data_IF_129592869660
#
_entry.id   IF_129592869660
#
_cell.length_a   1.000
_cell.length_b   1.000
_cell.length_c   1.000
_cell.angle_alpha   90.00
_cell.angle_beta   90.00
_cell.angle_gamma   90.00
#
_symmetry.space_group_name_H-M   'P 1'
#
loop_
_entity.id
_entity.type
_entity.pdbx_description
1 polymer ?
#
# COMPACT_ATOMS: atom_id res chain seq x y z
N UNK A 1 -22.73 -3.44 4.61
CA UNK A 1 -21.15 -4.49 4.15
C UNK A 1 -20.62 -5.86 4.65
N UNK A 2 -21.28 -7.30 3.87
CA UNK A 2 -20.71 -8.40 4.73
C UNK A 2 -19.19 -8.68 5.07
N UNK A 3 -18.62 -8.51 5.93
CA UNK A 3 -17.56 -8.63 5.88
C UNK A 3 -16.86 -10.29 6.42
N UNK A 4 -16.39 -10.54 4.99
CA UNK A 4 -15.81 -12.11 4.99
C UNK A 4 -16.85 -12.71 5.45
N UNK A 5 -18.31 -12.91 5.39
CA UNK A 5 -19.29 -13.84 5.88
C UNK A 5 -19.73 -14.51 7.45
N UNK A 6 -18.64 -13.13 8.46
CA UNK A 6 -18.62 -13.33 9.68
C UNK A 6 -19.44 -12.33 10.52
N UNK A 7 -19.78 -11.01 9.91
CA UNK A 7 -20.95 -9.96 10.66
C UNK A 7 -21.06 -8.64 9.19
N UNK A 8 -22.62 -8.54 9.14
CA UNK A 8 -22.66 -7.25 8.24
C UNK A 8 -22.45 -6.17 9.08
N UNK A 9 -21.55 -5.32 8.86
CA UNK A 9 -21.79 -3.87 9.42
C UNK A 9 -22.26 -2.82 7.93
N UNK A 10 -23.18 -2.31 8.96
CA UNK A 10 -24.29 -0.98 8.53
C UNK A 10 -23.88 -0.14 9.06
N UNK A 11 -23.91 1.05 8.12
CA UNK A 11 -23.86 2.68 8.55
C UNK A 11 -24.55 3.24 7.55
N UNK A 12 -24.68 4.40 7.78
CA UNK A 12 -25.23 5.44 6.45
C UNK A 12 -24.26 6.16 5.76
N UNK A 13 -24.40 6.23 4.23
CA UNK A 13 -23.63 6.74 3.81
C UNK A 13 -22.75 7.92 4.05
N UNK A 14 -23.55 8.93 4.59
CA UNK A 14 -22.21 10.03 5.37
C UNK A 14 -21.70 9.60 6.16
N UNK A 15 -21.34 8.59 7.54
CA UNK A 15 -20.58 8.29 8.49
C UNK A 15 -19.78 7.69 7.62
N UNK A 16 -19.88 7.26 6.59
CA UNK A 16 -18.43 6.16 5.53
C UNK A 16 -17.80 7.39 5.07
N UNK A 17 -18.24 8.14 4.63
CA UNK A 17 -17.73 9.53 3.60
C UNK A 17 -16.66 10.21 5.07
N UNK A 18 -17.31 10.21 6.46
CA UNK A 18 -16.36 11.01 7.45
C UNK A 18 -15.26 9.80 7.95
N UNK A 19 -15.15 9.01 7.98
CA UNK A 19 -14.85 7.74 8.20
C UNK A 19 -13.64 7.83 7.27
N UNK A 20 -13.35 7.80 6.58
CA UNK A 20 -12.91 7.47 4.86
C UNK A 20 -12.11 8.89 4.95
N UNK A 21 -11.94 9.98 5.23
CA UNK A 21 -12.13 11.05 4.87
C UNK A 21 -10.63 11.81 6.73
N UNK A 22 -11.41 10.85 7.97
CA UNK A 22 -10.58 11.05 8.70
C UNK A 22 -9.40 10.32 9.04
N UNK A 23 -9.85 8.86 8.62
CA UNK A 23 -8.55 7.84 8.33
C UNK A 23 -7.25 8.45 7.20
N UNK A 24 -7.95 9.05 6.09
CA UNK A 24 -6.96 9.11 5.03
C UNK A 24 -5.89 10.66 5.48
N UNK A 25 -6.71 11.24 6.05
CA UNK A 25 -6.06 12.61 6.98
C UNK A 25 -5.14 12.73 8.58
N UNK A 26 -5.41 11.45 8.81
CA UNK A 26 -4.50 10.93 10.11
C UNK A 26 -3.35 10.14 9.25
N UNK A 27 -3.64 9.27 8.73
CA UNK A 27 -2.54 8.66 7.13
C UNK A 27 -1.40 9.36 7.04
N UNK A 28 -1.81 10.26 6.51
CA UNK A 28 -0.91 11.79 5.69
C UNK A 28 -0.20 12.69 7.05
N UNK A 29 -1.34 12.72 7.64
CA UNK A 29 -0.46 14.21 9.14
C UNK A 29 0.64 12.45 9.67
N UNK A 30 0.43 10.98 9.98
CA UNK A 30 1.45 10.08 10.28
C UNK A 30 2.56 9.80 9.80
N UNK A 31 2.56 10.30 8.42
CA UNK A 31 3.47 10.10 7.32
C UNK A 31 4.38 11.25 7.21
N UNK A 32 3.84 12.44 7.36
CA UNK A 32 4.50 13.84 7.70
C UNK A 32 5.51 14.25 9.10
N UNK A 33 4.68 13.31 9.88
CA UNK A 33 5.12 13.41 11.26
C UNK A 33 6.50 12.67 11.57
N UNK A 34 6.29 11.26 10.67
CA UNK A 34 7.59 10.08 10.74
C UNK A 34 8.44 10.33 9.82
N UNK A 35 8.30 11.28 8.55
CA UNK A 35 9.70 12.08 8.21
C UNK A 35 10.22 12.68 8.64
N UNK A 36 9.87 13.44 10.00
CA UNK A 36 10.36 14.44 11.27
C UNK A 36 11.18 13.83 11.95
N UNK A 37 10.56 12.76 12.24
CA UNK A 37 10.85 11.68 13.32
C UNK A 37 12.32 11.29 12.96
N UNK A 38 12.21 10.71 11.22
CA UNK A 38 13.44 10.14 10.98
C UNK A 38 14.32 10.67 10.64
N UNK A 39 14.42 12.06 10.59
CA UNK A 39 15.29 13.10 9.73
C UNK A 39 15.89 13.49 11.55
N UNK A 40 15.12 13.56 12.51
CA UNK A 40 15.97 13.90 13.69
C UNK A 40 16.36 12.57 14.52
N UNK A 41 16.38 11.30 14.07
CA UNK A 41 16.92 10.33 14.96
C UNK A 41 18.28 9.63 13.98
N UNK A 42 17.96 9.80 12.62
CA UNK A 42 18.95 9.17 11.93
C UNK A 42 20.04 9.87 11.76
N UNK A 43 20.32 11.11 11.84
CA UNK A 43 20.97 12.81 11.75
C UNK A 43 20.91 12.63 10.20
N UNK A 44 19.68 12.47 9.24
CA UNK A 44 19.85 12.36 7.83
C UNK A 44 19.21 13.96 7.36
N UNK A 45 19.33 14.67 6.80
CA UNK A 45 18.76 15.83 6.23
C UNK A 45 17.26 14.99 5.78
N UNK A 46 16.19 15.88 6.02
CA UNK A 46 14.91 15.74 5.78
C UNK A 46 14.55 15.75 4.15
N UNK A 47 15.44 16.38 3.54
CA UNK A 47 15.02 16.57 2.06
C UNK A 47 15.34 14.87 1.17
N UNK A 48 16.81 14.20 2.04
CA UNK A 48 16.65 13.16 1.70
C UNK A 48 16.03 11.85 1.94
N UNK A 49 15.51 11.86 3.46
CA UNK A 49 14.04 11.12 3.40
C UNK A 49 13.11 11.49 2.75
N UNK A 50 12.79 12.56 2.53
CA UNK A 50 11.43 12.51 1.59
C UNK A 50 11.98 12.24 0.05
N UNK A 51 13.27 12.29 -0.39
CA UNK A 51 13.82 11.51 -2.11
C UNK A 51 13.90 10.24 -1.84
N UNK A 52 14.18 9.33 -0.91
CA UNK A 52 13.71 8.47 -0.94
C UNK A 52 12.24 7.41 -0.51
N UNK A 53 11.66 8.57 0.49
CA UNK A 53 10.33 7.96 0.09
C UNK A 53 9.94 7.94 -1.53
N UNK A 54 9.94 9.06 -1.91
CA UNK A 54 9.25 9.33 -3.47
C UNK A 54 9.97 8.14 -4.60
N UNK A 55 11.22 7.76 -4.32
CA UNK A 55 11.69 6.90 -5.43
C UNK A 55 11.72 5.55 -4.79
N UNK A 56 10.88 5.01 -3.60
CA UNK A 56 10.32 4.10 -3.24
C UNK A 56 8.47 4.01 -3.33
N UNK A 57 7.73 4.89 -3.61
CA UNK A 57 6.63 5.43 -4.15
C UNK A 57 6.87 5.45 -5.47
N UNK A 58 7.63 5.48 -6.32
CA UNK A 58 7.58 5.32 -7.71
C UNK A 58 8.10 4.08 -7.99
N UNK A 59 8.92 3.53 -7.83
CA UNK A 59 9.06 1.65 -7.33
C UNK A 59 7.88 1.07 -7.66
N UNK A 60 6.95 1.30 -6.37
CA UNK A 60 6.27 0.44 -6.19
C UNK A 60 4.84 1.05 -6.93
N UNK A 61 4.57 2.26 -7.46
CA UNK A 61 3.59 2.12 -8.77
C UNK A 61 4.21 1.62 -9.95
N UNK A 62 5.62 1.33 -10.25
CA UNK A 62 5.43 1.17 -11.52
C UNK A 62 5.25 -0.76 -11.45
N UNK A 63 5.64 -0.95 -10.82
CA UNK A 63 5.65 -2.56 -10.00
C UNK A 63 4.31 -2.97 -9.47
N UNK A 64 3.38 -1.85 -9.74
CA UNK A 64 1.77 -2.28 -9.60
C UNK A 64 1.76 -2.43 -10.86
N UNK A 65 1.64 -1.04 -11.76
CA UNK A 65 1.38 -1.19 -13.41
C UNK A 65 1.88 -2.09 -14.32
N UNK A 66 2.86 -2.87 -13.69
CA UNK A 66 3.74 -3.92 -14.24
C UNK A 66 3.15 -5.14 -14.23
N UNK A 67 2.09 -5.34 -12.91
CA UNK A 67 1.65 -6.45 -12.14
C UNK A 67 0.12 -6.30 -12.99
N UNK A 68 -0.55 -5.19 -13.02
CA UNK A 68 -1.99 -4.96 -13.62
C UNK A 68 -1.23 -5.43 -15.54
N UNK A 69 -0.55 -4.96 -15.76
CA UNK A 69 -0.27 -5.06 -17.40
C UNK A 69 -0.33 -6.73 -17.83
N UNK A 70 0.44 -7.60 -16.38
CA UNK A 70 1.02 -9.14 -17.12
C UNK A 70 -0.12 -9.60 -16.95
N UNK A 71 -1.32 -9.07 -15.94
CA UNK A 71 -2.83 -9.84 -16.17
C UNK A 71 -3.24 -10.32 -16.82
N UNK A 72 -3.45 -8.51 -17.24
CA UNK A 72 -4.30 -7.81 -18.66
C UNK A 72 -3.33 -8.60 -20.18
N UNK A 73 -2.25 -9.42 -19.89
CA UNK A 73 -1.33 -9.89 -21.25
C UNK A 73 -2.19 -11.43 -21.21
N UNK A 74 -2.06 -12.25 -19.54
CA UNK A 74 -2.80 -13.43 -19.43
C UNK A 74 -4.05 -13.23 -19.75
N UNK A 75 -4.65 -12.23 -19.39
CA UNK A 75 -6.89 -12.34 -19.99
C UNK A 75 -6.24 -12.67 -21.60
N UNK A 76 -5.57 -11.80 -22.43
CA UNK A 76 -5.69 -11.77 -23.72
C UNK A 76 -5.01 -13.07 -24.27
N UNK A 77 -4.00 -13.64 -23.74
CA UNK A 77 -4.15 -15.28 -24.03
C UNK A 77 -4.61 -15.88 -23.78
N UNK A 78 -5.78 -16.19 -22.64
CA UNK A 78 -6.71 -16.69 -22.42
C UNK A 78 -7.87 -16.44 -23.59
N UNK A 79 -8.24 -15.49 -24.19
CA UNK A 79 -8.64 -14.75 -24.75
C UNK A 79 -8.54 -15.72 -25.83
N UNK A 80 -7.20 -15.46 -26.26
CA UNK A 80 -6.74 -16.44 -27.59
C UNK A 80 -6.67 -17.94 -28.07
N UNK A 81 -6.55 -18.11 -26.71
CA UNK A 81 -6.79 -19.90 -26.56
C UNK A 81 -7.87 -20.37 -26.69
N UNK A 82 -9.57 -19.28 -26.57
CA UNK A 82 -10.58 -19.60 -26.46
C UNK A 82 -11.16 -19.62 -24.81
N UNK A 83 -10.56 -19.96 -23.98
CA UNK A 83 -10.64 -19.98 -22.52
C UNK A 83 -10.79 -18.54 -22.86
N UNK A 84 -11.44 -17.98 -22.69
CA UNK A 84 -11.97 -16.36 -22.03
C UNK A 84 -13.02 -16.77 -21.13
N UNK A 85 -13.12 -16.32 -19.58
CA UNK A 85 -14.20 -16.43 -18.91
C UNK A 85 -13.57 -17.45 -18.25
N UNK A 86 -13.08 -18.81 -18.45
CA UNK A 86 -12.95 -20.05 -17.85
C UNK A 86 -13.13 -19.93 -16.12
N UNK A 87 -12.48 -18.60 -15.57
CA UNK A 87 -12.17 -18.08 -14.42
C UNK A 87 -13.72 -18.35 -13.74
N UNK A 88 -14.44 -18.44 -14.57
CA UNK A 88 -15.88 -18.24 -13.70
C UNK A 88 -16.70 -19.90 -13.33
N UNK A 89 -16.02 -20.52 -14.03
CA UNK A 89 -16.27 -21.81 -14.47
C UNK A 89 -15.02 -22.47 -12.95
N UNK A 90 -13.50 -22.45 -13.27
CA UNK A 90 -12.61 -22.49 -12.21
C UNK A 90 -12.46 -21.66 -11.50
N UNK A 91 -12.81 -21.41 -10.63
CA UNK A 91 -12.25 -19.62 -9.15
C UNK A 91 -10.55 -19.90 -8.89
N UNK A 92 -10.17 -21.40 -8.88
CA UNK A 92 -8.77 -21.78 -8.51
C UNK A 92 -8.18 -21.30 -9.95
N UNK A 93 -8.32 -21.22 -11.08
CA UNK A 93 -7.74 -20.32 -12.24
C UNK A 93 -7.14 -18.77 -12.07
N UNK A 94 -8.08 -18.11 -11.35
CA UNK A 94 -7.86 -17.01 -10.52
C UNK A 94 -6.41 -16.81 -9.87
N UNK A 95 -6.00 -17.51 -9.01
CA UNK A 95 -5.01 -17.44 -7.86
C UNK A 95 -3.61 -17.58 -9.08
N UNK A 96 -3.71 -18.86 -9.87
CA UNK A 96 -2.69 -18.69 -10.88
C UNK A 96 -2.26 -17.66 -11.61
N UNK A 97 -3.58 -17.12 -12.73
CA UNK A 97 -3.62 -16.55 -13.93
C UNK A 97 -3.39 -14.82 -13.74
N UNK A 98 -4.04 -14.16 -12.24
CA UNK A 98 -3.95 -13.27 -12.13
C UNK A 98 -3.15 -12.80 -10.73
N UNK A 99 -3.67 -13.97 -9.69
CA UNK A 99 -2.92 -12.90 -8.26
C UNK A 99 -1.40 -13.32 -8.20
N UNK A 100 -0.98 -14.68 -8.68
CA UNK A 100 0.54 -14.80 -8.70
C UNK A 100 1.40 -13.41 -9.37
N UNK A 101 1.16 -14.00 -10.70
CA UNK A 101 2.18 -12.73 -11.58
C UNK A 101 1.65 -11.20 -10.84
N UNK A 102 0.85 -10.83 -10.58
CA UNK A 102 0.42 -9.72 -9.92
C UNK A 102 1.23 -9.20 -8.58
N UNK A 103 1.05 -10.84 -7.63
CA UNK A 103 2.21 -10.18 -6.53
C UNK A 103 3.45 -10.71 -6.89
N UNK A 104 3.78 -11.29 -7.90
CA UNK A 104 5.15 -11.47 -7.89
C UNK A 104 5.74 -10.10 -8.29
N UNK A 105 5.01 -9.35 -9.57
CA UNK A 105 5.22 -7.98 -9.82
C UNK A 105 5.75 -7.01 -8.95
N UNK A 106 4.42 -6.49 -8.13
CA UNK A 106 4.80 -6.05 -6.89
C UNK A 106 5.34 -6.15 -5.79
N UNK A 107 6.61 -7.64 -6.12
CA UNK A 107 7.22 -7.86 -4.81
C UNK A 107 8.61 -7.86 -5.17
N UNK A 108 9.03 -8.06 -6.74
CA UNK A 108 10.37 -7.57 -7.60
C UNK A 108 11.12 -6.49 -7.62
N UNK A 109 9.88 -5.72 -7.93
CA UNK A 109 10.96 -4.04 -7.67
C UNK A 109 10.88 -3.43 -6.51
N UNK A 110 10.41 -4.00 -5.28
CA UNK A 110 10.83 -3.34 -3.93
C UNK A 110 12.11 -4.02 -3.58
N UNK A 111 12.47 -5.38 -4.08
CA UNK A 111 13.87 -6.87 -4.11
C UNK A 111 14.76 -6.10 -4.76
N UNK A 112 14.46 -5.75 -5.96
CA UNK A 112 15.50 -5.08 -7.18
C UNK A 112 16.21 -3.76 -6.75
N UNK A 113 15.10 -2.60 -6.03
CA UNK A 113 15.32 -1.59 -5.65
C UNK A 113 16.70 -1.93 -4.25
N UNK A 114 15.93 -3.08 -3.28
CA UNK A 114 16.85 -3.08 -2.16
C UNK A 114 18.63 -3.59 -2.76
N UNK A 115 18.32 -4.31 -3.91
CA UNK A 115 18.99 -5.50 -4.61
C UNK A 115 20.23 -4.12 -4.75
N UNK A 116 20.13 -3.31 -6.10
CA UNK A 116 20.90 -2.58 -6.83
C UNK A 116 20.60 -1.06 -6.31
N UNK A 117 20.17 -0.51 -5.59
CA UNK A 117 20.05 1.07 -5.19
C UNK A 117 20.62 0.45 -3.70
N UNK A 118 21.99 0.70 -3.75
CA UNK A 118 23.10 1.62 -2.58
C UNK A 118 22.47 2.64 -2.09
N UNK A 119 21.64 2.88 -0.88
CA UNK A 119 21.69 4.35 -0.18
C UNK A 119 22.71 4.18 0.99
N UNK A 120 23.72 5.50 0.75
CA UNK A 120 24.61 5.66 1.82
C UNK A 120 23.81 6.59 2.85
N UNK A 121 24.61 6.61 4.25
CA UNK A 121 23.54 7.22 4.93
C UNK A 121 22.17 7.06 5.41
N UNK A 122 21.52 5.99 5.64
CA UNK A 122 20.25 5.78 5.98
C UNK A 122 20.54 4.48 6.50
N UNK A 123 19.89 4.48 7.58
CA UNK A 123 18.97 2.77 7.94
C UNK A 123 18.72 2.40 7.30
N UNK A 124 18.71 0.70 7.38
CA UNK A 124 17.86 -0.71 6.74
C UNK A 124 16.53 -0.26 7.05
N UNK A 125 16.47 0.11 8.53
CA UNK A 125 15.24 0.30 9.26
C UNK A 125 14.77 1.20 9.08
N UNK A 126 14.69 2.17 8.68
CA UNK A 126 14.34 3.23 7.97
C UNK A 126 14.00 3.52 6.64
N UNK A 127 14.55 2.61 5.65
CA UNK A 127 14.35 2.28 4.29
C UNK A 127 13.33 1.36 4.62
N UNK A 128 13.40 0.55 5.53
CA UNK A 128 12.05 -0.26 5.06
C UNK A 128 10.40 0.37 5.62
N UNK A 129 10.78 1.43 6.88
CA UNK A 129 9.65 2.31 7.47
C UNK A 129 9.08 3.24 5.82
N UNK A 130 9.94 3.73 5.35
CA UNK A 130 9.65 4.61 4.61
C UNK A 130 8.67 3.76 3.04
N UNK A 131 9.26 2.30 2.87
CA UNK A 131 9.04 1.47 2.02
C UNK A 131 7.57 1.51 2.34
N UNK A 132 7.12 0.87 3.53
CA UNK A 132 5.54 0.84 4.18
C UNK A 132 4.77 2.38 3.93
N UNK A 133 5.50 3.00 4.20
CA UNK A 133 4.72 4.72 4.28
C UNK A 133 4.50 4.82 2.68
N UNK A 134 5.37 4.36 1.58
CA UNK A 134 4.72 4.58 0.55
C UNK A 134 3.91 3.91 0.13
N UNK A 135 3.98 2.35 0.84
CA UNK A 135 2.57 1.25 0.40
C UNK A 135 1.51 1.96 0.90
N UNK A 136 1.50 2.50 1.96
CA UNK A 136 0.26 3.01 3.15
C UNK A 136 -0.38 4.53 1.97
N UNK A 137 0.76 5.37 1.75
CA UNK A 137 0.32 6.25 0.99
C UNK A 137 -0.67 5.76 -0.20
N UNK A 138 -0.28 4.77 -1.04
CA UNK A 138 -0.91 4.24 -2.36
C UNK A 138 -2.56 3.83 -1.91
N UNK A 139 -2.31 3.04 -0.70
CA UNK A 139 -3.80 2.67 -0.09
C UNK A 139 -4.71 4.47 0.16
N UNK A 140 -4.01 5.22 0.55
CA UNK A 140 -4.57 6.56 1.17
C UNK A 140 -5.19 7.04 -0.52
N UNK A 141 -4.42 7.34 -1.45
CA UNK A 141 -4.96 8.06 -2.25
C UNK A 141 -6.03 6.68 -3.06
N UNK A 142 -5.90 6.10 -3.51
CA UNK A 142 -6.88 4.97 -3.51
C UNK A 142 -7.86 5.12 -2.55
N UNK A 143 -8.05 5.22 -1.56
CA UNK A 143 -9.15 5.50 -0.41
C UNK A 143 -9.97 6.54 -0.95
N UNK A 144 -8.79 7.68 -1.04
CA UNK A 144 -9.32 9.02 -1.46
C UNK A 144 -10.43 9.27 -2.64
N UNK A 145 -9.70 8.55 -4.08
CA UNK A 145 -10.22 8.47 -5.02
C UNK A 145 -12.04 7.58 -5.03
N UNK A 146 -11.83 6.37 -4.55
CA UNK A 146 -12.89 5.64 -4.72
C UNK A 146 -13.95 6.29 -3.25
N UNK A 147 -13.20 6.96 -2.52
CA UNK A 147 -14.91 7.68 -1.48
C UNK A 147 -15.01 8.95 -2.76
N UNK A 148 -14.38 9.92 -3.02
CA UNK A 148 -14.69 10.51 -4.48
C UNK A 148 -15.60 9.93 -5.37
N UNK A 149 -15.52 8.69 -5.95
CA UNK A 149 -16.59 8.30 -6.95
C UNK A 149 -17.54 7.88 -6.15
N UNK A 150 -18.06 7.96 -4.88
CA UNK A 150 -18.95 6.97 -4.57
C UNK A 150 -19.22 5.38 -3.79
N UNK A 151 -18.31 5.08 -4.61
CA UNK A 151 -18.29 3.62 -4.64
C UNK A 151 -18.15 2.76 -3.25
N UNK A 152 -19.32 2.56 -2.98
CA UNK A 152 -19.43 2.04 -1.90
C UNK A 152 -18.89 1.02 -1.14
N UNK A 153 -17.64 0.18 -1.93
CA UNK A 153 -17.28 -0.79 -1.53
C UNK A 153 -15.56 -0.39 -1.11
N UNK A 154 -15.46 1.09 -0.69
CA UNK A 154 -14.51 2.21 -0.11
C UNK A 154 -13.87 1.10 1.34
N UNK A 155 -15.29 0.68 2.05
CA UNK A 155 -14.34 0.39 3.32
C UNK A 155 -13.51 -0.85 3.34
N UNK A 156 -13.28 -1.21 2.08
CA UNK A 156 -12.05 -2.15 2.44
C UNK A 156 -11.23 -1.77 2.37
N UNK A 157 -10.43 -0.67 1.89
CA UNK A 157 -9.41 0.02 1.78
C UNK A 157 -9.43 0.99 3.05
N UNK A 158 -10.47 1.29 3.36
CA UNK A 158 -10.44 1.88 5.39
C UNK A 158 -9.94 0.97 5.98
N UNK A 159 -10.25 -0.13 6.15
CA UNK A 159 -9.75 -1.44 7.05
C UNK A 159 -7.98 -1.45 6.76
N UNK A 160 -7.73 -1.78 5.51
CA UNK A 160 -6.49 -1.42 5.11
C UNK A 160 -5.35 -0.48 5.60
N UNK A 161 -6.15 0.86 5.36
CA UNK A 161 -5.74 2.24 5.91
C UNK A 161 -5.63 2.55 7.89
N UNK A 162 -6.76 1.79 8.53
CA UNK A 162 -6.76 1.65 9.59
C UNK A 162 -5.98 0.80 9.94
N UNK A 163 -5.11 -0.30 9.83
CA UNK A 163 -4.08 -0.90 10.01
C UNK A 163 -3.15 -0.84 9.73
N UNK A 164 -2.84 0.24 8.83
CA UNK A 164 -1.64 0.64 8.63
C UNK A 164 -0.90 2.12 9.35
N UNK A 165 -2.35 2.59 9.25
CA UNK A 165 -2.40 4.28 10.57
C UNK A 165 -1.85 3.40 11.92
N UNK A 166 -2.57 1.90 12.56
CA UNK A 166 -2.04 1.37 13.78
C UNK A 166 -0.90 0.92 13.93
N UNK A 167 -0.22 0.42 12.57
CA UNK A 167 1.38 0.02 12.79
C UNK A 167 2.11 1.16 12.73
N UNK A 168 1.75 2.08 12.03
CA UNK A 168 2.69 3.74 11.91
C UNK A 168 2.74 4.08 13.59
N UNK A 169 1.60 4.34 13.86
CA UNK A 169 1.39 4.63 15.56
C UNK A 169 2.40 3.48 16.24
N UNK A 170 2.05 2.35 16.62
CA UNK A 170 3.18 1.30 17.12
C UNK A 170 4.52 1.91 16.99
N UNK A 171 5.05 1.57 15.79
CA UNK A 171 6.30 2.38 15.16
C UNK A 171 7.09 3.15 15.82
N UNK A 172 5.96 4.58 15.73
CA UNK A 172 6.35 5.71 16.07
C UNK A 172 6.25 5.66 17.98
N UNK A 173 5.55 5.08 18.39
CA UNK A 173 5.14 4.94 20.30
C UNK A 173 7.03 4.20 20.56
N UNK A 174 7.17 3.08 19.96
CA UNK A 174 7.72 1.92 20.08
C UNK A 174 9.92 2.58 19.74
N UNK A 175 9.45 3.86 18.76
CA UNK A 175 11.28 4.44 18.31
C UNK A 175 10.94 5.50 19.28
N UNK A 176 10.02 6.07 20.09
CA UNK A 176 10.31 6.98 21.07
C UNK A 176 10.87 6.11 22.61
N UNK A 177 10.66 5.01 22.76
CA UNK A 177 11.50 4.30 23.66
C UNK A 177 12.84 3.34 22.82
N UNK A 178 13.51 4.14 22.37
CA UNK A 178 14.96 3.38 22.28
C UNK A 178 15.69 4.72 22.95
N UNK A 179 15.71 4.37 23.92
CA UNK A 179 16.66 4.86 25.13
C UNK A 179 18.46 4.75 24.98
N UNK A 180 19.18 5.48 24.75
CA UNK A 180 20.31 5.41 24.53
C UNK A 180 21.32 4.33 25.24
N UNK A 181 21.25 3.50 24.45
CA UNK A 181 22.91 2.41 25.50
C UNK A 181 23.51 2.96 24.66
#
# INVERSE_FOLDING_TARGET
>A
FDFLNWFLIYYPDWAGIIINAMMAALGIALIFGSFFIMARNDEVSYSRIVGQFFISLGVQLISVALGIGFSLVMAVIMNAAGGALSWFTEVWLIFGLYMCPFIICTVLGPVLLIRFYKVENVLLQTRIMLFLMAQQMIFIAILVAITGLEIRSAFMFTIVVVFFNASTIVNMIIRFKQFHW
#
